data_IF_846203748736
#
_entry.id   IF_846203748736
#
_cell.length_a   1.000
_cell.length_b   1.000
_cell.length_c   1.000
_cell.angle_alpha   90.00
_cell.angle_beta   90.00
_cell.angle_gamma   90.00
#
_symmetry.space_group_name_H-M   'P 1'
#
loop_
_entity.id
_entity.type
_entity.pdbx_description
1 polymer ?
#
# COMPACT_ATOMS: atom_id res chain seq x y z
N UNK A 1 34.63 -9.65 -11.70
CA UNK A 1 33.39 -9.11 -12.65
C UNK A 1 32.72 -10.42 -12.60
N UNK A 2 31.33 -10.94 -11.94
CA UNK A 2 30.66 -11.71 -12.81
C UNK A 2 29.81 -11.82 -14.06
N UNK A 3 30.21 -12.98 -14.61
CA UNK A 3 29.76 -12.82 -15.86
C UNK A 3 28.23 -13.03 -15.87
N UNK A 4 27.14 -11.83 -16.22
CA UNK A 4 25.83 -12.36 -16.30
C UNK A 4 25.67 -13.23 -17.25
N UNK A 5 24.61 -14.60 -16.90
CA UNK A 5 23.94 -15.20 -17.81
C UNK A 5 23.14 -14.73 -18.26
N UNK A 6 23.37 -15.16 -19.82
CA UNK A 6 22.23 -14.67 -20.77
C UNK A 6 20.76 -14.96 -19.98
N UNK A 7 20.43 -15.79 -19.18
CA UNK A 7 19.03 -15.69 -19.00
C UNK A 7 18.46 -14.60 -17.77
N UNK A 8 20.09 -14.30 -17.25
CA UNK A 8 20.01 -13.03 -16.41
C UNK A 8 19.43 -11.83 -17.03
N UNK A 9 20.72 -11.51 -17.74
CA UNK A 9 19.82 -10.75 -18.74
C UNK A 9 18.88 -10.58 -19.51
N UNK A 10 17.71 -11.65 -19.95
CA UNK A 10 16.44 -11.74 -20.66
C UNK A 10 15.68 -11.16 -19.68
N UNK A 11 15.65 -11.83 -18.49
CA UNK A 11 14.51 -11.70 -17.52
C UNK A 11 15.07 -10.23 -17.37
N UNK A 12 16.03 -9.50 -16.69
CA UNK A 12 15.28 -8.30 -16.88
C UNK A 12 15.07 -7.16 -17.48
N UNK A 13 15.86 -7.85 -19.17
CA UNK A 13 15.20 -6.75 -20.22
C UNK A 13 13.72 -6.77 -20.42
N UNK A 14 13.15 -8.17 -19.79
CA UNK A 14 11.59 -8.65 -19.55
C UNK A 14 10.98 -7.79 -19.09
N UNK A 15 11.55 -7.25 -17.97
CA UNK A 15 11.42 -6.28 -16.86
C UNK A 15 11.42 -5.14 -16.76
N UNK A 16 12.16 -4.70 -17.68
CA UNK A 16 12.30 -2.99 -18.17
C UNK A 16 11.29 -2.67 -19.19
N UNK A 17 10.63 -3.83 -19.59
CA UNK A 17 9.61 -3.77 -20.96
C UNK A 17 8.25 -3.77 -20.44
N UNK A 18 8.13 -4.41 -18.95
CA UNK A 18 7.14 -5.08 -18.84
C UNK A 18 6.74 -3.22 -17.71
N UNK A 19 7.60 -2.88 -16.93
CA UNK A 19 7.42 -1.36 -16.24
C UNK A 19 7.32 -0.23 -16.84
N UNK A 20 8.24 -0.20 -18.10
CA UNK A 20 7.67 0.68 -19.31
C UNK A 20 6.68 1.00 -19.73
N UNK A 21 5.82 -0.66 -20.21
CA UNK A 21 4.66 -0.57 -20.42
C UNK A 21 3.20 -0.27 -18.76
N UNK A 22 3.99 -0.57 -17.98
CA UNK A 22 2.93 -0.66 -16.77
C UNK A 22 2.75 1.12 -16.38
N UNK A 23 4.14 1.69 -16.37
CA UNK A 23 4.00 3.29 -16.23
C UNK A 23 3.34 3.99 -17.34
N UNK A 24 3.44 3.75 -18.52
CA UNK A 24 2.44 4.43 -20.09
C UNK A 24 1.14 4.34 -19.91
N UNK A 25 0.99 3.19 -19.63
CA UNK A 25 -0.62 2.54 -19.72
C UNK A 25 -1.07 2.75 -20.79
N UNK A 26 -0.73 3.05 -21.76
CA UNK A 26 -0.74 3.30 -23.30
C UNK A 26 -0.27 2.34 -24.42
N UNK A 27 -0.26 1.77 -25.23
CA UNK A 27 -0.03 0.94 -26.10
C UNK A 27 0.80 1.57 -27.13
N UNK A 28 2.40 0.62 -27.14
CA UNK A 28 3.44 1.17 -27.51
C UNK A 28 3.93 0.10 -28.87
N UNK A 29 4.16 0.75 -30.34
CA UNK A 29 5.04 0.12 -30.91
C UNK A 29 6.15 -0.53 -31.05
N UNK A 30 6.75 -1.61 -31.64
CA UNK A 30 8.00 -2.19 -31.36
C UNK A 30 9.29 -0.79 -31.31
N UNK A 31 9.16 0.26 -31.78
CA UNK A 31 9.85 1.52 -32.29
C UNK A 31 9.98 2.16 -31.19
N UNK A 32 8.37 2.08 -30.54
CA UNK A 32 9.15 3.21 -29.27
C UNK A 32 8.91 2.53 -27.59
N UNK A 33 9.23 1.20 -28.37
CA UNK A 33 9.52 0.51 -27.26
C UNK A 33 10.94 0.70 -27.26
N UNK A 34 11.51 0.52 -28.07
CA UNK A 34 13.05 0.34 -28.67
C UNK A 34 13.48 1.67 -28.33
N UNK A 35 12.87 2.63 -28.48
CA UNK A 35 13.60 4.18 -28.06
C UNK A 35 13.53 4.24 -26.54
N UNK A 36 12.22 3.94 -26.19
CA UNK A 36 11.97 4.71 -24.48
C UNK A 36 12.68 3.30 -23.55
N UNK A 37 12.86 1.88 -24.10
CA UNK A 37 13.59 0.73 -23.01
C UNK A 37 15.32 1.28 -23.62
N UNK A 38 15.41 1.57 -24.61
CA UNK A 38 17.28 1.38 -25.23
C UNK A 38 17.70 0.88 -25.54
N UNK A 39 16.48 -0.74 -26.09
CA UNK A 39 16.77 -1.72 -25.83
C UNK A 39 16.87 -2.13 -27.73
N UNK A 40 18.00 -2.75 -28.30
CA UNK A 40 17.50 -2.95 -29.68
C UNK A 40 16.02 -3.57 -30.59
N UNK A 41 15.96 -2.97 -31.34
CA UNK A 41 14.42 -3.51 -32.01
C UNK A 41 14.68 -5.31 -32.20
N UNK A 42 15.82 -5.46 -32.59
CA UNK A 42 16.37 -7.19 -32.65
C UNK A 42 15.68 -7.90 -31.01
N UNK A 43 16.26 -7.44 -29.79
CA UNK A 43 15.95 -7.29 -28.46
C UNK A 43 14.55 -7.61 -28.05
N UNK A 44 13.95 -6.54 -28.92
CA UNK A 44 12.25 -6.65 -28.66
C UNK A 44 11.58 -7.41 -29.35
N UNK A 45 12.19 -7.82 -30.22
CA UNK A 45 11.51 -8.88 -31.29
C UNK A 45 11.53 -10.17 -30.88
N UNK A 46 13.09 -10.45 -30.25
CA UNK A 46 12.71 -11.77 -29.17
C UNK A 46 12.38 -12.34 -27.37
N UNK A 47 11.86 -10.86 -27.72
CA UNK A 47 11.21 -10.73 -25.72
C UNK A 47 9.98 -10.90 -26.02
N UNK A 48 8.65 -9.76 -27.08
CA UNK A 48 7.35 -9.93 -26.93
C UNK A 48 7.25 -11.08 -27.24
N UNK A 49 7.22 -12.18 -28.11
CA UNK A 49 6.49 -14.10 -28.15
C UNK A 49 6.32 -14.52 -27.25
N UNK A 50 7.77 -14.90 -25.73
CA UNK A 50 7.26 -14.95 -24.59
C UNK A 50 6.45 -14.07 -23.63
N UNK A 51 6.69 -12.74 -23.84
CA UNK A 51 5.65 -11.87 -23.03
C UNK A 51 4.06 -12.11 -23.47
N UNK A 52 3.62 -12.28 -24.59
CA UNK A 52 2.35 -12.72 -24.93
C UNK A 52 1.95 -13.69 -24.81
N UNK A 53 2.49 -15.23 -24.78
CA UNK A 53 2.04 -16.19 -24.81
C UNK A 53 1.79 -16.36 -23.62
N UNK A 54 2.94 -15.41 -22.58
CA UNK A 54 2.69 -15.60 -20.82
C UNK A 54 1.44 -14.27 -20.82
N UNK A 55 0.45 -13.95 -21.63
CA UNK A 55 -0.23 -13.04 -21.50
C UNK A 55 -0.05 -12.04 -20.65
N UNK A 56 1.01 -11.58 -20.45
CA UNK A 56 1.52 -10.40 -19.50
C UNK A 56 1.19 -9.23 -20.54
N UNK A 57 1.56 -9.69 -21.93
CA UNK A 57 1.00 -8.05 -23.09
C UNK A 57 -0.28 -8.75 -23.68
N UNK A 58 -0.92 -7.89 -24.30
CA UNK A 58 -2.00 -7.70 -25.07
C UNK A 58 -1.28 -6.87 -26.69
N UNK A 59 -1.78 -7.53 -27.42
CA UNK A 59 -1.89 -6.71 -29.05
C UNK A 59 -2.87 -5.97 -29.08
N UNK A 60 -3.01 -4.71 -29.52
CA UNK A 60 -3.46 -3.91 -30.08
C UNK A 60 -3.79 -3.65 -31.75
N UNK A 61 -5.34 -4.00 -31.75
CA UNK A 61 -5.23 -3.86 -33.24
C UNK A 61 -5.68 -2.19 -33.97
N UNK A 62 -5.48 -1.12 -32.95
CA UNK A 62 -5.40 -0.36 -33.20
C UNK A 62 -4.11 0.75 -33.55
N UNK A 63 -4.53 0.90 -35.11
CA UNK A 63 -3.04 1.38 -35.97
C UNK A 63 -2.62 2.76 -35.30
N UNK A 64 -1.60 3.20 -34.62
CA UNK A 64 -1.67 4.83 -34.42
C UNK A 64 -1.36 5.06 -36.12
N UNK A 65 -1.61 5.98 -36.76
CA UNK A 65 -1.42 6.78 -38.37
C UNK A 65 -0.26 7.09 -38.50
N UNK A 66 0.76 6.09 -38.53
CA UNK A 66 2.18 7.28 -38.62
C UNK A 66 2.32 6.99 -40.36
N UNK A 67 2.45 7.80 -41.06
CA UNK A 67 2.18 7.48 -42.82
C UNK A 67 2.87 6.10 -43.25
N UNK A 68 2.35 4.66 -43.18
CA UNK A 68 2.87 4.04 -43.29
C UNK A 68 2.14 2.75 -43.02
N UNK A 69 2.53 1.26 -43.83
CA UNK A 69 1.55 0.40 -42.90
C UNK A 69 1.75 0.02 -41.41
N UNK A 70 0.63 -0.31 -41.03
CA UNK A 70 -0.08 -0.11 -40.07
C UNK A 70 1.05 -1.28 -39.17
N UNK A 71 1.66 -0.50 -37.65
CA UNK A 71 2.68 -1.62 -36.91
C UNK A 71 1.81 -1.82 -35.82
N UNK A 72 1.48 -3.05 -35.47
CA UNK A 72 1.51 -3.30 -33.98
C UNK A 72 1.55 -2.56 -32.94
N UNK A 73 0.93 -2.63 -32.22
CA UNK A 73 1.26 -1.45 -30.63
C UNK A 73 0.73 -2.81 -29.49
N UNK A 74 1.83 -2.74 -28.34
CA UNK A 74 1.67 -3.55 -26.95
C UNK A 74 1.26 -3.09 -25.77
N UNK A 75 0.12 -3.62 -25.44
CA UNK A 75 0.30 -2.65 -24.00
C UNK A 75 0.23 -4.07 -22.62
N UNK A 76 0.73 -3.23 -21.98
CA UNK A 76 0.58 -4.95 -20.46
C UNK A 76 -1.07 -4.89 -20.19
N UNK A 77 -1.00 -6.27 -19.94
CA UNK A 77 -2.06 -6.57 -19.39
C UNK A 77 -2.17 -6.65 -18.32
N UNK A 78 -2.92 -5.54 -17.75
CA UNK A 78 -3.16 -5.41 -16.36
C UNK A 78 -4.37 -5.72 -15.30
N UNK A 79 -4.97 -6.12 -16.24
CA UNK A 79 -6.70 -6.99 -16.23
C UNK A 79 -6.00 -8.47 -16.03
N UNK A 80 -5.33 -9.00 -16.46
CA UNK A 80 -4.66 -10.53 -16.15
C UNK A 80 -5.46 -11.21 -15.54
N UNK A 81 -5.31 -10.25 -14.11
CA UNK A 81 -5.32 -10.60 -12.80
C UNK A 81 -5.96 -9.60 -12.25
N UNK A 82 -6.43 -9.73 -10.89
CA UNK A 82 -7.14 -8.77 -10.12
C UNK A 82 -7.04 -9.23 -9.04
N UNK A 83 -6.92 -7.93 -7.78
CA UNK A 83 -6.72 -7.65 -6.71
C UNK A 83 -8.27 -7.39 -5.54
N UNK A 84 -8.42 -7.96 -4.63
CA UNK A 84 -9.50 -7.87 -3.83
C UNK A 84 -9.12 -7.10 -2.71
N UNK A 85 -9.09 -5.65 -2.60
CA UNK A 85 -8.66 -4.80 -1.49
C UNK A 85 -10.07 -4.56 -0.29
N UNK A 86 -9.93 -4.88 0.88
CA UNK A 86 -11.07 -4.94 1.99
C UNK A 86 -10.28 -4.17 2.71
N UNK A 87 -11.16 -2.81 3.32
CA UNK A 87 -10.47 -1.57 3.76
C UNK A 87 -11.58 -2.08 5.41
N UNK A 88 -11.00 -2.25 6.27
CA UNK A 88 -11.91 -1.57 7.75
C UNK A 88 -11.58 -0.52 8.02
N UNK A 89 -12.06 0.72 8.00
CA UNK A 89 -12.04 2.42 8.16
C UNK A 89 -13.01 2.52 9.57
N UNK A 90 -12.63 3.33 9.76
CA UNK A 90 -13.22 3.95 11.28
C UNK A 90 -14.19 5.30 10.50
N UNK A 91 -15.67 5.45 10.67
CA UNK A 91 -16.63 6.46 10.46
C UNK A 91 -16.89 6.72 11.32
N UNK A 92 -17.14 7.53 11.66
CA UNK A 92 -18.61 8.31 12.69
C UNK A 92 -18.80 7.20 13.71
N UNK A 93 -17.33 7.10 14.65
CA UNK A 93 -17.49 5.79 15.56
C UNK A 93 -17.96 4.37 15.06
N UNK A 94 -18.02 4.15 14.00
CA UNK A 94 -18.51 3.17 13.54
C UNK A 94 -17.58 2.21 12.88
N UNK A 95 -17.28 0.90 12.44
CA UNK A 95 -16.55 0.35 11.43
C UNK A 95 -17.19 0.10 10.26
N UNK A 96 -16.72 0.53 9.23
CA UNK A 96 -17.07 0.41 7.95
C UNK A 96 -16.38 -0.49 6.92
N UNK A 97 -16.66 -1.66 6.30
CA UNK A 97 -15.98 -2.22 5.27
C UNK A 97 -15.93 -1.65 3.90
N UNK A 98 -14.92 -1.35 3.57
CA UNK A 98 -14.68 -1.20 1.98
C UNK A 98 -14.36 -1.97 1.07
N UNK A 99 -14.53 -2.42 -0.07
CA UNK A 99 -14.49 -3.17 -1.29
C UNK A 99 -13.77 -2.96 -2.38
N UNK A 100 -12.86 -3.06 -2.76
CA UNK A 100 -12.55 -2.53 -4.25
C UNK A 100 -11.79 -3.53 -5.02
N UNK A 101 -12.30 -3.65 -6.12
CA UNK A 101 -11.47 -4.55 -7.28
C UNK A 101 -10.32 -3.88 -8.14
N UNK A 102 -9.20 -4.07 -8.18
CA UNK A 102 -8.30 -3.79 -8.82
C UNK A 102 -7.07 -4.19 -10.10
N UNK A 103 -7.13 -3.35 -10.97
CA UNK A 103 -6.04 -4.25 -11.25
C UNK A 103 -4.61 -3.59 -11.35
N UNK A 104 -3.39 -4.89 -12.01
CA UNK A 104 -1.99 -4.69 -11.07
C UNK A 104 -1.66 -3.26 -11.95
N UNK A 105 -2.42 -2.55 -12.11
CA UNK A 105 -1.66 -1.21 -12.77
C UNK A 105 -2.40 0.01 -11.57
N UNK A 106 -2.99 -0.34 -10.59
CA UNK A 106 -4.23 0.15 -9.80
C UNK A 106 -4.83 0.86 -9.89
N UNK A 107 -5.76 0.26 -11.35
CA UNK A 107 -7.51 1.15 -11.80
C UNK A 107 -8.35 0.45 -10.68
N UNK A 108 -8.58 0.92 -10.17
CA UNK A 108 -10.46 0.81 -9.40
C UNK A 108 -11.41 0.42 -10.64
N UNK A 109 -11.64 -0.78 -10.73
CA UNK A 109 -12.26 -1.49 -11.23
C UNK A 109 -14.06 -1.32 -11.18
N UNK A 110 -14.01 -1.27 -9.26
CA UNK A 110 -15.22 -1.80 -8.41
C UNK A 110 -14.89 -0.91 -7.50
N UNK A 111 -15.94 -0.42 -6.68
CA UNK A 111 -16.12 0.06 -5.21
C UNK A 111 -16.98 0.14 -4.89
N UNK A 112 -17.44 -1.15 -3.40
CA UNK A 112 -19.11 -0.78 -2.86
C UNK A 112 -18.24 -0.89 -1.08
N UNK A 113 -19.33 -0.58 -0.72
CA UNK A 113 -19.16 -0.10 0.42
C UNK A 113 -20.44 -1.02 1.91
N UNK A 114 -19.99 -1.18 2.72
CA UNK A 114 -20.96 -2.10 3.88
C UNK A 114 -20.73 -1.51 5.00
N UNK A 115 -22.05 -0.96 5.12
CA UNK A 115 -22.04 -0.26 6.86
C UNK A 115 -21.97 -0.86 7.95
N UNK A 116 -22.40 -1.89 7.70
CA UNK A 116 -22.38 -3.05 8.43
C UNK A 116 -21.62 -4.18 8.84
N UNK A 117 -20.21 -4.06 10.21
CA UNK A 117 -19.35 -4.94 10.33
C UNK A 117 -19.87 -6.23 10.62
N UNK A 118 -20.84 -6.62 10.16
CA UNK A 118 -21.13 -8.18 10.21
C UNK A 118 -20.91 -9.29 9.46
N UNK A 119 -20.56 -10.12 10.26
CA UNK A 119 -19.75 -11.16 9.45
C UNK A 119 -20.28 -11.99 7.71
N UNK A 120 -21.83 -12.48 7.96
CA UNK A 120 -22.80 -12.99 7.45
C UNK A 120 -22.70 -11.79 6.30
N UNK A 121 -23.36 -10.88 6.65
CA UNK A 121 -23.05 -9.67 5.11
C UNK A 121 -21.73 -9.75 4.42
N UNK A 122 -20.50 -9.60 4.95
CA UNK A 122 -18.81 -9.88 5.00
C UNK A 122 -18.87 -10.58 3.85
N UNK A 123 -19.10 -11.92 3.97
CA UNK A 123 -19.32 -13.31 3.23
C UNK A 123 -19.98 -13.08 2.08
N UNK A 124 -21.56 -12.34 2.23
CA UNK A 124 -21.98 -12.59 1.06
C UNK A 124 -21.44 -11.48 0.10
N UNK A 125 -21.06 -10.15 0.55
CA UNK A 125 -20.28 -9.34 -0.59
C UNK A 125 -19.22 -9.96 -1.21
N UNK A 126 -18.21 -10.85 -0.42
CA UNK A 126 -17.09 -11.22 -0.96
C UNK A 126 -17.27 -12.35 -1.76
N UNK A 127 -18.36 -13.06 -1.73
CA UNK A 127 -19.08 -14.04 -2.70
C UNK A 127 -19.39 -13.85 -4.19
N UNK A 128 -20.44 -12.28 -4.40
CA UNK A 128 -20.69 -11.61 -5.18
C UNK A 128 -19.94 -11.11 -5.58
N UNK A 129 -18.59 -10.05 -5.24
CA UNK A 129 -17.75 -9.79 -6.06
C UNK A 129 -16.96 -10.84 -6.60
N UNK A 130 -16.38 -11.51 -5.92
CA UNK A 130 -15.66 -13.13 -6.63
C UNK A 130 -16.50 -13.93 -8.41
N UNK A 131 -17.71 -14.01 -8.03
CA UNK A 131 -18.74 -14.41 -8.53
C UNK A 131 -18.64 -13.14 -9.88
N UNK A 132 -18.41 -11.94 -9.73
CA UNK A 132 -18.68 -10.54 -10.80
C UNK A 132 -17.51 -10.61 -11.78
N UNK A 133 -16.16 -10.64 -10.34
CA UNK A 133 -14.89 -10.35 -10.88
C UNK A 133 -14.49 -11.71 -10.40
N UNK A 134 -14.39 -13.32 -11.57
CA UNK A 134 -13.73 -14.48 -11.12
C UNK A 134 -12.17 -14.58 -11.52
N UNK A 135 -11.21 -13.29 -12.25
CA UNK A 135 -10.07 -12.91 -12.31
C UNK A 135 -9.02 -12.66 -10.88
N UNK A 136 -10.07 -12.54 -9.78
CA UNK A 136 -9.71 -12.26 -8.59
C UNK A 136 -8.63 -13.42 -8.29
N UNK A 137 -7.22 -13.09 -7.88
CA UNK A 137 -6.50 -13.92 -7.13
C UNK A 137 -5.70 -13.64 -6.14
N UNK A 138 -6.31 -12.57 -5.40
CA UNK A 138 -5.02 -12.55 -4.12
C UNK A 138 -6.40 -11.02 -3.51
N UNK A 139 -6.30 -11.45 -2.15
CA UNK A 139 -7.12 -10.59 -1.40
C UNK A 139 -6.14 -9.74 -0.46
N UNK A 140 -6.24 -8.50 -0.51
CA UNK A 140 -5.30 -7.87 0.55
C UNK A 140 -6.45 -7.18 1.96
N UNK A 141 -5.91 -7.33 2.93
CA UNK A 141 -7.17 -6.73 3.65
C UNK A 141 -6.50 -5.96 4.76
N UNK A 142 -6.75 -4.93 5.11
CA UNK A 142 -6.83 -3.45 6.27
C UNK A 142 -7.24 -3.74 7.03
N UNK A 143 -7.24 -4.18 8.53
CA UNK A 143 -7.16 -3.87 9.73
C UNK A 143 -6.74 -2.64 10.42
N UNK A 144 -7.83 -2.26 11.65
CA UNK A 144 -7.53 -1.49 12.45
C UNK A 144 -7.19 -2.56 13.41
N UNK A 145 -6.13 -3.03 13.63
CA UNK A 145 -5.79 -4.19 14.64
C UNK A 145 -4.43 -4.65 14.49
N UNK A 146 -4.13 -5.70 15.27
CA UNK A 146 -2.97 -6.96 15.13
C UNK A 146 -3.78 -8.26 14.94
N UNK A 147 -2.57 -9.02 13.68
CA UNK A 147 -2.81 -10.35 13.36
C UNK A 147 -1.61 -10.98 14.26
N UNK A 148 -2.14 -12.18 15.26
CA UNK A 148 -0.82 -12.75 15.72
C UNK A 148 -1.45 -14.61 15.76
N UNK A 149 -0.47 -14.69 14.89
CA UNK A 149 -0.50 -16.50 14.27
C UNK A 149 -1.71 -16.72 13.78
N UNK A 150 -1.88 -16.08 12.75
CA UNK A 150 -3.33 -16.04 11.76
C UNK A 150 -4.41 -15.80 12.18
N UNK A 151 -4.69 -15.21 13.55
CA UNK A 151 -6.24 -14.66 14.34
C UNK A 151 -6.18 -13.14 14.41
N UNK A 152 -6.73 -12.34 14.53
CA UNK A 152 -7.14 -11.23 15.02
C UNK A 152 -7.23 -10.96 16.41
N UNK A 153 -6.22 -10.59 16.94
CA UNK A 153 -5.77 -10.49 17.70
C UNK A 153 -6.24 -9.33 18.92
N UNK A 154 -5.82 -7.98 18.36
CA UNK A 154 -6.28 -6.63 18.39
C UNK A 154 -7.29 -6.25 17.46
N UNK A 155 -8.33 -6.11 17.22
CA UNK A 155 -9.57 -5.70 16.32
C UNK A 155 -10.15 -4.52 16.89
N UNK A 156 -10.58 -3.43 16.50
CA UNK A 156 -12.11 -2.49 16.86
C UNK A 156 -12.72 -2.93 16.10
N UNK A 157 -13.06 -4.38 15.47
CA UNK A 157 -14.53 -4.84 14.73
C UNK A 157 -14.79 -6.05 15.51
N UNK A 158 -15.24 -5.54 16.43
CA UNK A 158 -15.68 -6.93 17.61
C UNK A 158 -16.41 -8.29 17.08
N UNK A 159 -17.08 -8.34 15.96
CA UNK A 159 -18.06 -9.27 15.15
C UNK A 159 -16.90 -10.20 14.84
N UNK A 160 -15.23 -9.52 14.37
CA UNK A 160 -13.93 -10.48 13.41
C UNK A 160 -12.91 -10.56 14.77
N UNK A 161 -13.03 -10.15 16.25
CA UNK A 161 -11.75 -10.42 17.28
C UNK A 161 -11.97 -11.56 17.18
N UNK A 162 -10.84 -12.19 17.39
CA UNK A 162 -9.93 -13.42 16.97
C UNK A 162 -10.56 -14.77 16.36
N UNK A 163 -10.97 -14.30 15.03
CA UNK A 163 -11.12 -14.55 14.33
C UNK A 163 -9.88 -15.29 13.11
N UNK A 164 -9.56 -16.12 12.38
CA UNK A 164 -8.77 -16.73 11.67
C UNK A 164 -9.12 -16.01 10.35
N UNK A 165 -8.95 -14.92 9.89
CA UNK A 165 -10.45 -13.78 9.04
C UNK A 165 -9.50 -14.44 7.74
N UNK A 166 -8.08 -14.20 7.76
CA UNK A 166 -7.38 -14.90 5.78
C UNK A 166 -8.13 -16.04 5.56
N UNK A 167 -7.71 -17.30 6.20
CA UNK A 167 -8.07 -18.35 5.95
C UNK A 167 -10.09 -18.74 6.02
N UNK A 168 -11.04 -17.78 6.36
CA UNK A 168 -12.03 -17.49 6.37
C UNK A 168 -12.21 -17.27 4.58
N UNK A 169 -11.67 -16.12 3.90
CA UNK A 169 -11.35 -15.40 3.24
C UNK A 169 -11.02 -16.24 2.05
N UNK A 170 -10.07 -17.09 2.23
CA UNK A 170 -9.49 -18.10 1.46
C UNK A 170 -10.13 -19.47 0.71
N UNK A 171 -11.08 -20.04 2.33
CA UNK A 171 -12.12 -20.52 2.02
C UNK A 171 -13.36 -20.40 1.10
N UNK A 172 -13.73 -19.49 1.19
CA UNK A 172 -14.65 -18.88 1.46
C UNK A 172 -14.97 -18.60 -0.22
N UNK A 173 -13.87 -18.02 -1.09
CA UNK A 173 -13.60 -17.55 -2.21
C UNK A 173 -12.41 -18.23 -2.83
N UNK A 174 -11.46 -18.73 -2.61
CA UNK A 174 -10.76 -19.92 -3.13
C UNK A 174 -9.36 -18.91 -3.66
N UNK A 175 -9.11 -17.61 -3.04
CA UNK A 175 -8.11 -16.40 -3.20
C UNK A 175 -7.13 -16.61 -1.99
N UNK A 176 -5.45 -16.15 -2.27
CA UNK A 176 -4.78 -16.05 -0.71
C UNK A 176 -4.93 -14.95 -0.66
N UNK A 177 -4.85 -14.52 0.47
CA UNK A 177 -5.41 -13.55 1.58
C UNK A 177 -3.85 -13.09 2.10
N UNK A 178 -3.68 -11.76 2.17
CA UNK A 178 -2.95 -11.10 3.20
C UNK A 178 -3.63 -10.09 3.93
N UNK A 179 -3.25 -9.92 4.88
CA UNK A 179 -3.60 -8.81 6.28
C UNK A 179 -2.74 -8.04 7.01
N UNK A 180 -2.77 -7.04 6.54
CA UNK A 180 -2.14 -5.57 6.93
C UNK A 180 -2.57 -4.79 8.11
N UNK A 181 -2.17 -3.89 8.98
CA UNK A 181 -2.38 -3.30 10.00
C UNK A 181 -2.35 -2.03 8.90
N UNK A 182 -3.29 -1.08 9.16
CA UNK A 182 -4.15 0.00 8.53
C UNK A 182 -3.12 1.15 8.63
N UNK A 183 -2.30 1.19 9.71
CA UNK A 183 -1.18 2.57 9.67
C UNK A 183 0.29 1.83 9.11
N UNK A 184 0.25 0.70 9.04
CA UNK A 184 1.37 0.17 8.32
C UNK A 184 0.85 0.48 7.02
N UNK A 185 0.26 -0.16 6.39
CA UNK A 185 -0.23 0.19 4.56
C UNK A 185 -0.17 1.58 4.30
N UNK A 186 -0.81 2.34 5.20
CA UNK A 186 -0.69 4.07 4.69
C UNK A 186 0.86 4.63 4.57
N UNK A 187 1.62 3.80 5.55
CA UNK A 187 2.96 4.54 5.82
C UNK A 187 3.78 3.77 4.22
N UNK A 188 3.49 2.66 3.69
CA UNK A 188 4.08 2.27 3.04
C UNK A 188 3.62 2.66 1.55
N UNK A 189 2.19 3.05 1.52
CA UNK A 189 2.53 4.33 0.08
C UNK A 189 3.96 4.99 0.00
N UNK A 190 4.31 5.79 1.30
CA UNK A 190 5.67 6.58 0.86
C UNK A 190 6.72 5.66 0.77
N UNK A 191 7.19 4.25 0.44
CA UNK A 191 8.20 3.59 0.85
C UNK A 191 9.13 4.22 -0.08
N UNK A 192 10.22 4.28 -0.09
CA UNK A 192 11.11 4.80 -1.00
C UNK A 192 12.71 3.60 -0.96
N UNK A 193 13.84 3.64 -1.57
CA UNK A 193 14.77 2.72 -2.00
C UNK A 193 15.55 3.51 -0.89
N UNK A 194 16.47 2.91 -0.08
CA UNK A 194 17.03 3.42 0.55
C UNK A 194 16.85 4.04 1.70
N UNK A 195 15.72 4.70 2.44
CA UNK A 195 15.01 5.02 2.93
C UNK A 195 14.42 4.72 4.56
N UNK A 196 14.11 5.34 5.19
CA UNK A 196 13.71 5.00 6.45
C UNK A 196 12.64 5.81 6.80
N UNK A 197 11.25 5.57 6.13
CA UNK A 197 10.19 6.26 6.13
C UNK A 197 9.31 5.92 7.76
N UNK A 198 8.87 6.91 8.64
CA UNK A 198 7.73 6.67 9.70
C UNK A 198 7.06 7.28 9.73
N UNK A 199 5.48 6.66 9.70
CA UNK A 199 4.48 7.74 10.04
C UNK A 199 3.52 6.98 11.07
N UNK A 200 3.23 8.28 11.63
CA UNK A 200 2.09 8.16 13.03
C UNK A 200 0.65 8.64 12.71
N UNK A 201 0.00 8.29 13.10
CA UNK A 201 -1.79 8.22 12.86
C UNK A 201 -2.33 8.75 14.12
N UNK A 202 -2.48 9.66 13.91
CA UNK A 202 -3.61 10.17 15.34
C UNK A 202 -5.13 10.24 14.95
N UNK A 203 -5.87 9.00 15.50
CA UNK A 203 -7.26 9.68 15.39
C UNK A 203 -8.29 10.22 16.33
N UNK A 204 -8.95 11.01 15.89
CA UNK A 204 -9.85 11.73 16.96
C UNK A 204 -10.29 10.76 18.22
N UNK A 205 -10.74 9.54 18.28
CA UNK A 205 -11.25 9.06 19.32
C UNK A 205 -10.25 7.71 20.16
N UNK A 206 -9.43 7.68 19.04
CA UNK A 206 -8.84 6.39 19.82
C UNK A 206 -6.89 6.78 19.97
N UNK A 207 -6.07 6.15 20.71
CA UNK A 207 -4.93 5.92 20.55
C UNK A 207 -4.11 5.95 19.46
N UNK A 208 -2.45 7.03 19.15
CA UNK A 208 -2.32 6.79 17.96
C UNK A 208 -1.84 5.84 17.48
N UNK A 209 -1.10 5.06 16.38
CA UNK A 209 -0.81 4.49 15.93
C UNK A 209 0.70 4.62 15.10
N UNK A 210 1.63 3.82 15.30
CA UNK A 210 3.09 4.04 13.79
C UNK A 210 2.90 3.24 12.93
N UNK A 211 3.64 2.95 12.25
CA UNK A 211 4.21 2.27 10.87
C UNK A 211 5.89 2.80 10.40
N UNK A 212 6.40 1.45 10.42
CA UNK A 212 7.48 2.05 10.21
C UNK A 212 8.25 1.24 8.52
N UNK A 213 8.86 1.45 7.70
CA UNK A 213 9.59 1.47 6.52
C UNK A 213 11.25 1.49 6.71
N UNK A 214 11.75 0.29 6.17
CA UNK A 214 13.31 0.47 6.07
C UNK A 214 13.16 -0.10 4.64
N UNK A 215 14.34 0.80 3.48
CA UNK A 215 14.23 0.09 2.60
C UNK A 215 13.28 -0.66 1.12
N UNK A 216 12.01 -0.25 1.77
CA UNK A 216 10.96 -0.36 1.11
C UNK A 216 10.11 -1.76 1.69
N UNK A 217 10.38 -2.05 2.99
CA UNK A 217 10.06 -3.11 3.96
C UNK A 217 9.48 -2.83 4.79
N UNK A 218 8.73 -2.96 5.43
CA UNK A 218 7.82 -2.88 6.86
C UNK A 218 8.53 -3.47 7.78
N UNK A 219 8.66 -2.78 8.48
CA UNK A 219 8.93 -3.27 9.76
C UNK A 219 8.03 -3.51 10.74
N UNK A 220 7.98 -4.79 11.30
CA UNK A 220 7.06 -5.49 11.76
C UNK A 220 7.44 -5.30 13.71
N UNK A 221 8.86 -5.81 13.12
CA UNK A 221 9.10 -6.04 14.63
C UNK A 221 8.86 -8.34 15.01
N UNK A 222 9.42 -8.27 16.17
CA UNK A 222 9.41 -9.93 16.29
C UNK A 222 7.95 -10.40 16.13
N UNK A 223 7.24 -9.62 16.66
CA UNK A 223 5.71 -10.11 17.36
C UNK A 223 4.46 -9.61 16.32
N UNK A 224 5.21 -8.84 15.37
CA UNK A 224 4.01 -8.07 14.89
C UNK A 224 3.56 -6.93 15.72
N UNK A 225 3.92 -6.20 16.58
CA UNK A 225 3.69 -5.44 17.61
C UNK A 225 4.55 -3.92 17.27
N UNK A 226 5.65 -3.84 16.42
CA UNK A 226 6.04 -2.63 15.94
C UNK A 226 4.87 -1.85 15.61
N UNK A 227 4.89 -0.55 16.34
CA UNK A 227 3.52 0.65 15.51
C UNK A 227 3.38 0.93 17.10
N UNK A 228 2.78 -0.07 17.87
CA UNK A 228 1.83 -0.27 18.69
C UNK A 228 2.13 0.83 19.88
N UNK A 229 2.36 2.09 19.43
CA UNK A 229 2.62 3.42 20.41
C UNK A 229 2.15 3.86 21.27
N UNK A 230 0.89 3.04 21.66
CA UNK A 230 -0.17 3.36 22.78
C UNK A 230 0.35 2.82 24.17
N UNK A 231 1.36 2.43 23.92
CA UNK A 231 1.58 1.74 25.20
C UNK A 231 3.34 2.53 25.72
N UNK A 232 3.81 4.08 24.89
CA UNK A 232 4.80 4.24 25.29
C UNK A 232 3.82 5.09 26.71
N UNK A 233 5.21 5.34 27.47
CA UNK A 233 4.56 6.34 29.04
C UNK A 233 3.59 7.55 28.67
N UNK A 234 3.95 8.31 28.20
CA UNK A 234 3.57 9.47 27.77
C UNK A 234 2.14 9.39 26.96
N UNK A 235 1.71 7.97 26.62
CA UNK A 235 0.07 7.81 25.70
C UNK A 235 -0.33 6.87 26.53
N UNK A 236 0.33 6.28 27.53
CA UNK A 236 -0.37 5.41 28.20
C UNK A 236 -1.41 5.87 29.39
N UNK A 237 -2.79 5.16 29.26
CA UNK A 237 -4.25 5.46 29.84
C UNK A 237 -4.25 6.86 29.61
N UNK A 238 -3.89 7.41 28.73
CA UNK A 238 -4.75 9.05 28.23
C UNK A 238 -5.99 8.62 27.50
N UNK A 239 -7.29 9.30 27.99
CA UNK A 239 -8.15 9.03 27.69
C UNK A 239 -8.37 10.09 26.30
N UNK A 240 -9.05 9.57 25.38
CA UNK A 240 -9.50 10.26 23.70
C UNK A 240 -11.24 9.90 23.76
N UNK A 241 -11.65 11.31 23.27
CA UNK A 241 -10.58 12.22 22.30
C UNK A 241 -10.04 12.92 23.32
N UNK A 242 -9.17 13.48 22.38
CA UNK A 242 -7.37 14.45 23.46
C UNK A 242 -8.31 15.62 23.71
N UNK A 243 -8.23 16.48 25.02
CA UNK A 243 -8.66 17.83 25.25
C UNK A 243 -7.29 18.40 23.86
N UNK A 244 -8.10 19.79 23.77
CA UNK A 244 -7.43 20.19 22.71
C UNK A 244 -5.47 21.17 23.64
N UNK A 245 -5.86 21.33 24.54
CA UNK A 245 -4.34 22.12 25.36
C UNK A 245 -3.42 20.65 25.14
N UNK A 246 -4.03 19.32 25.56
CA UNK A 246 -2.63 18.12 25.20
C UNK A 246 -2.22 17.96 23.78
N UNK A 247 -3.15 18.03 23.10
CA UNK A 247 -2.71 17.78 21.22
C UNK A 247 -1.52 17.94 21.19
N UNK A 248 -0.82 19.63 21.82
CA UNK A 248 0.46 19.70 21.04
C UNK A 248 1.38 18.69 21.37
N UNK A 249 1.55 18.52 22.76
CA UNK A 249 2.35 17.87 24.24
C UNK A 249 2.56 16.20 23.24
N UNK A 250 0.75 15.97 23.57
CA UNK A 250 1.11 14.09 22.68
C UNK A 250 1.53 14.30 21.53
N UNK A 251 1.21 14.82 20.59
CA UNK A 251 1.95 14.81 19.22
C UNK A 251 3.50 15.16 19.03
N UNK A 252 3.93 16.26 19.71
CA UNK A 252 5.02 16.70 20.04
C UNK A 252 6.05 15.44 20.75
N UNK A 253 5.56 15.19 21.86
CA UNK A 253 6.05 13.63 22.92
C UNK A 253 6.66 12.35 21.68
N UNK A 254 5.07 12.47 21.03
CA UNK A 254 5.10 10.92 20.29
C UNK A 254 6.45 11.44 19.43
N UNK A 255 6.19 11.98 18.20
CA UNK A 255 7.23 12.47 17.24
C UNK A 255 8.95 12.54 17.68
N UNK A 256 8.84 13.10 19.15
CA UNK A 256 10.55 12.97 19.76
C UNK A 256 10.75 11.32 19.87
N UNK A 257 9.61 10.59 20.28
CA UNK A 257 9.86 9.33 20.66
C UNK A 257 10.13 8.61 19.64
N UNK A 258 9.57 8.52 18.06
CA UNK A 258 9.63 7.76 17.00
C UNK A 258 10.90 8.66 16.45
N UNK A 259 11.62 9.68 16.59
CA UNK A 259 12.70 10.22 15.85
C UNK A 259 14.03 9.99 16.71
N UNK A 260 13.80 9.73 17.87
CA UNK A 260 14.48 8.98 18.76
C UNK A 260 15.22 7.83 18.69
N UNK A 261 14.22 6.63 18.30
CA UNK A 261 14.49 5.56 18.00
C UNK A 261 14.56 5.09 16.68
N UNK A 262 14.07 5.55 15.80
CA UNK A 262 14.29 5.08 14.15
C UNK A 262 15.00 5.95 13.20
N UNK A 263 15.33 6.91 13.82
CA UNK A 263 16.58 8.51 12.95
C UNK A 263 15.90 8.42 11.24
N UNK A 264 14.06 8.31 11.05
CA UNK A 264 13.81 8.45 9.99
C UNK A 264 14.27 9.63 9.15
N UNK A 265 14.46 9.04 7.52
CA UNK A 265 14.66 10.52 6.97
C UNK A 265 13.58 10.73 6.52
N UNK A 266 12.04 10.38 7.15
CA UNK A 266 10.72 11.35 6.56
C UNK A 266 9.97 10.55 7.85
N UNK A 267 8.93 11.86 8.19
CA UNK A 267 7.95 11.09 8.98
C UNK A 267 6.58 11.65 8.29
N UNK A 268 5.73 11.07 8.18
CA UNK A 268 4.29 10.84 7.51
C UNK A 268 3.56 11.07 8.75
N UNK A 269 3.08 12.62 9.37
CA UNK A 269 2.04 13.09 10.29
C UNK A 269 0.24 12.81 9.45
N UNK A 270 -0.04 11.78 9.80
CA UNK A 270 -1.30 11.68 9.56
C UNK A 270 -2.73 12.52 10.50
N UNK A 271 -3.03 13.77 10.56
CA UNK A 271 -3.31 14.15 11.26
C UNK A 271 -4.74 14.79 10.80
N UNK A 272 -5.97 15.11 12.14
CA UNK A 272 -6.98 15.34 11.37
C UNK A 272 -6.84 16.80 11.09
N UNK A 273 -7.44 17.49 10.16
CA UNK A 273 -6.99 18.69 9.22
C UNK A 273 -7.23 19.52 10.55
N UNK A 274 -8.22 19.80 11.16
CA UNK A 274 -8.08 21.20 12.44
C UNK A 274 -6.98 20.72 13.71
N UNK A 275 -6.40 19.51 14.07
CA UNK A 275 -4.70 19.42 14.76
C UNK A 275 -4.08 20.20 13.64
N UNK A 276 -3.86 19.86 12.43
CA UNK A 276 -3.16 20.90 11.65
C UNK A 276 -2.12 21.86 11.89
N UNK A 277 -3.71 23.10 12.62
CA UNK A 277 -3.52 24.24 13.07
C UNK A 277 -3.30 24.45 14.04
N UNK A 278 -3.49 23.52 15.41
CA UNK A 278 -2.46 23.51 16.23
C UNK A 278 -1.46 23.09 16.39
N UNK A 279 -0.85 22.00 15.34
CA UNK A 279 0.59 21.68 15.56
C UNK A 279 1.22 22.06 13.91
N UNK A 280 1.41 23.19 13.76
CA UNK A 280 1.98 23.57 12.60
C UNK A 280 3.46 23.15 12.05
N UNK A 281 3.52 22.64 10.79
CA UNK A 281 4.77 22.27 10.54
C UNK A 281 6.12 23.39 11.11
N UNK A 282 5.90 24.22 11.03
CA UNK A 282 7.34 25.15 12.23
C UNK A 282 7.72 25.14 13.58
N UNK A 283 6.61 24.80 13.83
CA UNK A 283 6.69 24.47 15.56
C UNK A 283 7.25 23.45 15.43
N UNK A 284 6.33 21.99 15.14
CA UNK A 284 7.26 20.74 15.26
C UNK A 284 8.87 20.68 15.04
N UNK A 285 9.08 21.80 13.67
CA UNK A 285 10.38 21.53 13.80
C UNK A 285 11.53 21.75 14.86
N UNK A 286 10.68 22.91 15.49
CA UNK A 286 11.47 23.77 16.25
C UNK A 286 11.32 22.89 17.96
N UNK A 287 10.47 22.03 17.69
CA UNK A 287 10.47 21.23 19.14
C UNK A 287 11.57 20.09 19.13
N UNK A 288 11.45 19.90 17.42
CA UNK A 288 12.53 18.67 17.52
C UNK A 288 13.91 19.17 17.66
N UNK A 289 14.38 20.73 16.92
CA UNK A 289 15.34 21.25 16.83
C UNK A 289 16.18 21.35 18.37
N UNK A 290 15.30 21.74 19.07
CA UNK A 290 15.24 21.92 20.28
C UNK A 290 15.72 20.78 21.29
N UNK A 291 15.39 19.39 20.83
CA UNK A 291 15.87 18.54 21.58
C UNK A 291 17.11 17.53 20.76
N UNK A 292 16.90 17.62 19.17
CA UNK A 292 18.34 17.05 18.53
C UNK A 292 18.81 18.27 18.19
N UNK A 293 20.21 18.10 19.22
CA UNK A 293 20.97 19.31 18.70
C UNK A 293 22.12 18.93 17.66
N UNK A 294 21.88 18.09 16.66
CA UNK A 294 23.26 17.66 15.68
C UNK A 294 22.54 18.19 14.14
N UNK A 295 22.08 18.80 13.75
CA UNK A 295 21.65 19.58 12.73
C UNK A 295 21.02 19.09 11.93
N UNK A 296 20.52 17.96 11.98
CA UNK A 296 19.68 17.05 11.18
C UNK A 296 18.46 16.73 11.36
N UNK A 297 17.14 17.01 10.60
CA UNK A 297 16.12 16.38 11.47
C UNK A 297 15.41 15.98 9.89
N UNK A 298 14.35 14.92 10.42
CA UNK A 298 13.96 14.21 9.29
C UNK A 298 12.98 14.88 8.59
N UNK A 299 12.51 14.69 7.53
CA UNK A 299 11.23 15.43 6.53
C UNK A 299 10.06 15.58 7.38
N UNK A 300 9.25 16.59 7.57
CA UNK A 300 8.07 16.50 8.22
C UNK A 300 6.86 16.51 6.70
N UNK A 301 6.31 15.21 6.90
CA UNK A 301 4.80 15.50 6.18
C UNK A 301 3.66 15.35 6.47
N UNK A 302 2.79 15.70 6.78
CA UNK A 302 1.22 15.96 6.84
C UNK A 302 0.15 15.50 6.22
N UNK A 303 -0.89 14.72 6.36
CA UNK A 303 -1.76 14.46 5.74
C UNK A 303 -2.84 13.78 6.67
N UNK A 304 -3.96 14.80 5.64
CA UNK A 304 -5.60 14.41 6.60
C UNK A 304 -6.03 13.17 5.67
N UNK A 305 -5.06 12.58 4.98
CA UNK A 305 -6.25 11.84 3.71
C UNK A 305 -5.41 10.18 4.13
N UNK A 306 -5.81 10.33 5.43
CA UNK A 306 -4.96 8.50 5.96
C UNK A 306 -5.96 7.40 4.89
N UNK A 307 -7.35 7.48 5.16
CA UNK A 307 -7.99 6.54 4.43
C UNK A 307 -7.18 6.29 2.67
N UNK A 308 -7.03 7.17 2.04
CA UNK A 308 -6.78 7.11 0.81
C UNK A 308 -5.18 6.44 0.52
N UNK A 309 -4.74 7.27 1.74
CA UNK A 309 -3.22 6.60 1.62
C UNK A 309 -3.15 4.79 1.98
N UNK A 310 -4.04 4.72 3.19
CA UNK A 310 -4.12 3.27 3.42
C UNK A 310 -4.64 2.29 2.03
N UNK A 311 -5.98 2.89 1.41
CA UNK A 311 -6.16 2.29 0.00
C UNK A 311 -5.04 2.28 -0.60
N UNK A 312 -4.09 2.83 -1.05
CA UNK A 312 -3.13 2.98 -2.13
C UNK A 312 -1.86 2.17 -1.41
N UNK A 313 -1.52 2.25 -0.38
CA UNK A 313 -0.65 0.91 0.56
C UNK A 313 -0.78 -0.47 0.50
N UNK A 314 -1.95 -1.04 0.41
CA UNK A 314 -2.70 -1.90 0.63
C UNK A 314 -3.05 -2.38 -1.08
N UNK A 315 -3.22 -1.69 -1.79
CA UNK A 315 -2.95 -1.49 -3.57
C UNK A 315 -1.41 -1.88 -3.79
N UNK A 316 -0.62 -1.36 -2.97
CA UNK A 316 0.82 -1.59 -3.76
C UNK A 316 1.21 -2.31 -3.37
N UNK A 317 1.08 -2.96 -2.31
CA UNK A 317 1.22 -4.47 -1.47
C UNK A 317 0.95 -5.43 -2.43
N UNK A 318 -0.38 -5.83 -2.62
CA UNK A 318 -1.21 -6.02 -3.65
C UNK A 318 -0.67 -6.22 -5.21
N UNK A 319 -0.23 -5.26 -5.44
CA UNK A 319 0.60 -5.41 -6.90
C UNK A 319 2.02 -6.36 -6.86
N UNK A 320 2.58 -5.68 -5.92
CA UNK A 320 3.85 -6.52 -5.74
C UNK A 320 4.04 -7.92 -5.37
N UNK A 321 2.64 -8.29 -4.48
CA UNK A 321 2.60 -9.47 -3.96
C UNK A 321 2.50 -10.29 -5.39
N UNK A 322 1.40 -9.91 -6.08
CA UNK A 322 1.17 -10.76 -7.49
C UNK A 322 1.74 -10.27 -8.81
N UNK A 323 2.81 -9.60 -8.20
CA UNK A 323 4.03 -9.10 -9.50
C UNK A 323 5.21 -10.42 -9.40
N UNK A 324 5.60 -10.53 -7.94
CA UNK A 324 6.57 -12.07 -8.07
C UNK A 324 6.41 -12.95 -8.70
N UNK A 325 5.26 -13.06 -9.67
CA UNK A 325 5.13 -14.72 -10.31
C UNK A 325 5.93 -14.06 -11.86
N UNK A 326 6.83 -13.69 -11.87
CA UNK A 326 7.68 -13.63 -13.28
C UNK A 326 8.57 -14.88 -13.57
#
# INVERSE_FOLDING_TARGET
MKAYQPTTIKLHNQAVLLDLLKQQQAPMTKRQLADASQLSVVTINKLLPELIEKKLLLTTDQPQRTGGRQAAAYQYNAQRTLLLIIQFIEEEQQIVIRFSVVDLVGNILHHEQSAEGRLPQFLQVIRQIKQEYPKISLAVVGIPGVEIAGRLKIMDAPAFKDMALGELIEKEIAVKTLIENDVNAAVFHFKEEKKIVAGIYFPKNYPPGAGLVIDQQLFKGANHLSGEIKHLPHLYKVSYPLATEAIQEQVTATLQAIVAVTDPHQVILFLPSEWQALVPHFFLEKQLAAVFHYGVLPKLHFSDRFSENYLAGLITMGIEAAGLGL
#
